data_IF_473104718087
#
_entry.id   IF_473104718087
#
_cell.length_a   1.000
_cell.length_b   1.000
_cell.length_c   1.000
_cell.angle_alpha   90.00
_cell.angle_beta   90.00
_cell.angle_gamma   90.00
#
_symmetry.space_group_name_H-M   'P 1'
#
loop_
_entity.id
_entity.type
_entity.pdbx_description
1 polymer ?
#
# COMPACT_ATOMS: atom_id res chain seq x y z
N UNK A 1 11.97 13.89 5.66
CA UNK A 1 10.80 13.74 7.02
C UNK A 1 10.62 12.22 7.11
N UNK A 2 10.89 11.05 7.69
CA UNK A 2 10.46 9.97 8.00
C UNK A 2 8.73 10.67 8.96
N UNK A 3 8.09 9.67 8.06
CA UNK A 3 6.69 9.73 8.64
C UNK A 3 6.49 9.41 10.11
N UNK A 4 6.46 10.27 11.07
CA UNK A 4 6.36 9.76 12.62
C UNK A 4 5.34 8.51 13.00
N UNK A 5 4.89 7.96 12.04
CA UNK A 5 3.35 6.97 12.32
C UNK A 5 3.07 5.93 11.39
N UNK A 6 3.30 4.97 11.99
CA UNK A 6 2.65 3.68 11.02
C UNK A 6 1.59 3.33 11.40
N UNK A 7 0.86 3.31 10.16
CA UNK A 7 -1.01 3.77 10.87
C UNK A 7 -2.01 2.35 10.10
N UNK A 8 -0.70 1.47 9.36
CA UNK A 8 -1.35 0.12 8.90
C UNK A 8 0.23 -0.94 8.31
N UNK A 9 -0.23 -2.33 8.71
CA UNK A 9 0.85 -3.00 8.30
C UNK A 9 0.02 -3.72 6.92
N UNK A 10 1.03 -3.90 5.14
CA UNK A 10 0.33 -4.38 4.44
C UNK A 10 1.34 -5.53 4.26
N UNK A 11 0.90 -6.62 4.00
CA UNK A 11 1.69 -7.67 3.14
C UNK A 11 1.45 -7.70 1.70
N UNK A 12 2.18 -7.52 0.51
CA UNK A 12 2.05 -7.04 -0.45
C UNK A 12 2.72 -7.99 -1.55
N UNK A 13 2.06 -8.47 -2.42
CA UNK A 13 2.68 -9.51 -3.35
C UNK A 13 2.73 -8.56 -4.80
N UNK A 14 3.89 -8.70 -5.46
CA UNK A 14 4.11 -8.49 -7.10
C UNK A 14 3.61 -9.64 -7.59
N UNK A 15 2.31 -9.93 -8.15
CA UNK A 15 2.51 -11.03 -9.55
C UNK A 15 2.93 -10.64 -10.57
N UNK A 16 4.51 -10.62 -11.10
CA UNK A 16 5.01 -10.53 -12.27
C UNK A 16 4.01 -10.94 -13.21
N UNK A 17 3.38 -12.22 -13.61
CA UNK A 17 3.20 -12.52 -14.74
C UNK A 17 1.74 -11.62 -15.04
N UNK A 18 0.75 -10.95 -14.37
CA UNK A 18 -0.19 -9.90 -14.57
C UNK A 18 -0.02 -8.76 -14.08
N UNK A 19 1.37 -8.52 -13.61
CA UNK A 19 1.54 -7.11 -14.14
C UNK A 19 1.35 -6.13 -12.67
N UNK A 20 0.84 -6.40 -11.57
CA UNK A 20 0.17 -6.24 -11.10
C UNK A 20 0.30 -6.55 -9.21
N UNK A 21 -0.09 -5.81 -8.32
CA UNK A 21 0.18 -5.25 -6.90
C UNK A 21 -1.12 -5.98 -6.42
N UNK A 22 -0.78 -7.30 -5.36
CA UNK A 22 -1.87 -7.73 -4.73
C UNK A 22 -1.29 -7.74 -3.35
N UNK A 23 -3.06 -7.23 -2.66
CA UNK A 23 -2.65 -7.62 -1.15
C UNK A 23 -3.12 -8.59 -0.51
N UNK A 24 -2.13 -9.28 0.23
CA UNK A 24 -2.07 -10.44 0.68
C UNK A 24 -2.63 -9.96 1.96
N UNK A 25 -2.38 -9.11 2.79
CA UNK A 25 -2.86 -9.32 4.03
C UNK A 25 -3.11 -7.09 4.30
N UNK A 26 -4.28 -6.53 4.95
CA UNK A 26 -4.17 -5.18 5.58
C UNK A 26 -5.09 -5.40 7.23
N UNK A 27 -3.72 -4.69 7.96
CA UNK A 27 -3.89 -4.82 8.99
C UNK A 27 -3.97 -3.06 9.73
N UNK A 28 -5.09 -2.66 9.65
CA UNK A 28 -5.02 -1.31 10.29
C UNK A 28 -4.45 -1.54 12.14
N UNK A 29 -3.41 -0.31 12.15
CA UNK A 29 -2.98 -0.13 13.62
C UNK A 29 -3.30 1.33 14.21
N UNK A 30 -4.56 2.05 13.70
CA UNK A 30 -5.18 2.83 14.47
C UNK A 30 -6.62 2.74 13.64
N UNK A 31 -7.69 3.56 14.12
CA UNK A 31 -8.56 3.66 13.07
C UNK A 31 -9.15 3.76 12.17
N UNK A 32 -9.79 3.14 10.96
CA UNK A 32 -9.86 3.03 9.66
C UNK A 32 -10.09 4.77 9.59
N UNK A 33 -9.44 5.60 8.76
CA UNK A 33 -9.82 7.02 8.07
C UNK A 33 -9.72 7.18 6.76
N UNK A 34 -11.10 7.82 6.00
CA UNK A 34 -11.04 7.41 4.83
C UNK A 34 -9.64 8.15 3.94
N UNK A 35 -9.11 9.33 4.43
CA UNK A 35 -8.17 10.58 3.92
C UNK A 35 -6.99 9.28 4.49
N UNK A 36 -6.46 8.47 5.32
CA UNK A 36 -5.40 7.32 5.42
C UNK A 36 -5.07 6.50 4.55
N UNK A 37 -6.65 6.04 4.72
CA UNK A 37 -6.63 4.95 3.21
C UNK A 37 -6.36 5.38 1.37
N UNK A 38 -6.92 6.37 1.61
CA UNK A 38 -6.69 7.25 0.38
C UNK A 38 -5.26 7.19 -0.23
N UNK A 39 -4.28 8.03 0.89
CA UNK A 39 -3.11 8.33 0.93
C UNK A 39 -2.15 6.90 0.83
N UNK A 40 -2.57 5.84 1.61
CA UNK A 40 -1.98 4.55 1.32
C UNK A 40 -2.53 3.84 -0.32
N UNK A 41 -3.67 3.87 -1.28
CA UNK A 41 -4.11 3.50 -2.06
C UNK A 41 -3.32 4.56 -3.03
N UNK A 42 -2.95 6.15 -2.97
CA UNK A 42 -2.11 6.64 -3.92
C UNK A 42 -0.75 5.90 -3.99
N UNK A 43 -0.16 5.84 -2.67
CA UNK A 43 0.92 5.47 -2.40
C UNK A 43 1.27 4.01 -3.22
N UNK A 44 0.37 2.79 -2.81
CA UNK A 44 0.52 1.54 -3.78
C UNK A 44 0.53 1.62 -5.05
N UNK A 45 -0.17 2.45 -5.81
CA UNK A 45 -0.72 2.57 -7.17
C UNK A 45 1.04 2.87 -7.41
N UNK A 46 1.44 4.13 -7.29
CA UNK A 46 2.63 4.71 -7.19
C UNK A 46 3.76 3.24 -6.92
N UNK A 47 3.72 2.81 -6.27
CA UNK A 47 4.98 1.89 -6.15
C UNK A 47 4.78 0.19 -7.04
N UNK A 48 3.43 0.15 -7.80
CA UNK A 48 2.80 -0.81 -8.69
C UNK A 48 3.51 -0.29 -10.00
N UNK A 49 3.40 1.18 -10.28
CA UNK A 49 4.04 1.47 -11.65
C UNK A 49 5.18 1.54 -11.84
N UNK A 50 6.31 1.83 -10.78
CA UNK A 50 7.59 1.48 -10.19
C UNK A 50 8.12 0.48 -10.44
N UNK A 51 7.26 -0.71 -10.38
CA UNK A 51 7.84 -2.32 -10.63
C UNK A 51 7.54 -2.53 -11.51
N UNK A 52 6.77 -1.54 -12.89
CA UNK A 52 6.58 -2.59 -14.17
C UNK A 52 7.57 -1.78 -15.26
N UNK A 53 8.21 -0.29 -14.58
CA UNK A 53 9.59 -0.24 -15.59
C UNK A 53 10.46 -0.50 -15.80
#
# INVERSE_FOLDING_TARGET
MVGDRIVAALDLKMDRRAGRLLIQQWTWLEPRRAALQATIDAALQRFERFHLS
#
